data_IF_441996340182
#
_entry.id   IF_441996340182
#
_cell.length_a   1.000
_cell.length_b   1.000
_cell.length_c   1.000
_cell.angle_alpha   90.00
_cell.angle_beta   90.00
_cell.angle_gamma   90.00
#
_symmetry.space_group_name_H-M   'P 1'
#
loop_
_entity.id
_entity.type
_entity.pdbx_description
1 polymer ?
#
# COMPACT_ATOMS: atom_id res chain seq x y z
N UNK A 1 39.87 -48.64 10.22
CA UNK A 1 38.27 -47.81 10.93
C UNK A 1 38.46 -46.56 10.63
N UNK A 2 39.77 -46.05 10.87
CA UNK A 2 39.64 -44.34 10.64
C UNK A 2 38.98 -43.56 9.43
N UNK A 3 39.39 -44.58 7.84
CA UNK A 3 39.23 -43.67 6.78
C UNK A 3 37.69 -43.37 6.70
N UNK A 4 37.03 -44.34 7.12
CA UNK A 4 35.37 -44.36 6.60
C UNK A 4 34.84 -43.04 7.46
N UNK A 5 35.28 -42.97 8.52
CA UNK A 5 34.73 -41.92 9.84
C UNK A 5 34.64 -40.47 9.04
N UNK A 6 36.14 -40.06 7.99
CA UNK A 6 36.77 -39.16 7.29
C UNK A 6 35.22 -38.99 6.55
N UNK A 7 35.27 -39.90 5.48
CA UNK A 7 34.07 -39.99 4.53
C UNK A 7 33.09 -39.54 5.11
N UNK A 8 32.25 -40.25 6.28
CA UNK A 8 31.00 -40.36 6.41
C UNK A 8 30.99 -38.45 7.04
N UNK A 9 32.05 -38.12 7.45
CA UNK A 9 31.89 -37.01 8.53
C UNK A 9 31.85 -35.46 7.14
N UNK A 10 32.82 -35.70 5.85
CA UNK A 10 32.41 -35.12 4.79
C UNK A 10 31.31 -34.96 4.29
N UNK A 11 30.53 -36.17 4.24
CA UNK A 11 29.25 -36.42 3.47
C UNK A 11 28.35 -35.50 3.98
N UNK A 12 28.19 -36.02 5.39
CA UNK A 12 27.34 -35.15 6.37
C UNK A 12 27.60 -33.85 6.58
N UNK A 13 28.58 -33.40 6.64
CA UNK A 13 29.32 -31.63 6.63
C UNK A 13 28.59 -30.82 5.46
N UNK A 14 28.91 -31.90 3.84
CA UNK A 14 27.87 -31.67 2.46
C UNK A 14 26.57 -31.58 2.68
N UNK A 15 25.97 -32.65 3.40
CA UNK A 15 24.15 -32.51 3.05
C UNK A 15 24.18 -31.46 4.38
N UNK A 16 24.61 -30.93 5.37
CA UNK A 16 24.24 -29.90 6.25
C UNK A 16 24.48 -28.44 5.56
N UNK A 17 25.48 -28.36 4.72
CA UNK A 17 25.77 -27.40 3.59
C UNK A 17 24.54 -27.00 2.76
N UNK A 18 24.21 -28.09 1.86
CA UNK A 18 23.15 -28.09 0.99
C UNK A 18 21.81 -27.44 1.31
N UNK A 19 21.57 -28.33 2.46
CA UNK A 19 20.44 -28.28 2.99
C UNK A 19 20.26 -26.45 3.79
N UNK A 20 21.41 -26.32 4.49
CA UNK A 20 21.16 -24.75 5.05
C UNK A 20 20.84 -23.67 3.73
N UNK A 21 21.50 -24.19 2.75
CA UNK A 21 21.78 -23.52 1.62
C UNK A 21 20.33 -23.31 0.84
N UNK A 22 19.38 -24.78 0.97
CA UNK A 22 17.86 -24.70 0.44
C UNK A 22 17.09 -23.94 1.47
N UNK A 23 16.92 -24.04 2.59
CA UNK A 23 16.48 -23.14 3.51
C UNK A 23 16.82 -21.98 3.46
N UNK A 24 17.70 -21.07 3.41
CA UNK A 24 18.39 -19.69 2.75
C UNK A 24 17.55 -19.40 1.24
N UNK A 25 17.49 -20.16 0.22
CA UNK A 25 16.61 -19.81 -0.90
C UNK A 25 15.36 -19.92 -0.68
N UNK A 26 14.79 -21.00 0.49
CA UNK A 26 13.23 -21.00 0.12
C UNK A 26 12.61 -19.92 0.89
N UNK A 27 13.27 -19.49 2.26
CA UNK A 27 13.08 -18.34 3.08
C UNK A 27 12.94 -16.76 2.12
N UNK A 28 14.33 -16.33 1.45
CA UNK A 28 14.03 -15.10 0.41
C UNK A 28 12.89 -15.52 -0.46
N UNK A 29 12.88 -16.46 -0.79
CA UNK A 29 11.60 -16.68 -2.51
C UNK A 29 10.67 -16.47 -1.65
N UNK A 30 9.86 -17.04 -0.11
CA UNK A 30 8.92 -16.91 0.61
C UNK A 30 8.18 -15.31 0.95
N UNK A 31 9.25 -14.75 1.23
CA UNK A 31 9.11 -13.59 1.91
C UNK A 31 9.06 -12.39 0.36
N UNK A 32 9.71 -12.95 -0.24
CA UNK A 32 9.53 -11.84 -1.75
C UNK A 32 7.68 -12.07 -2.21
N UNK A 33 7.19 -13.49 -2.02
CA UNK A 33 5.92 -13.82 -2.92
C UNK A 33 5.33 -13.23 -1.58
N UNK A 34 5.09 -13.04 -0.45
CA UNK A 34 4.33 -12.91 0.73
C UNK A 34 4.59 -10.71 0.53
N UNK A 35 5.75 -10.24 0.29
CA UNK A 35 5.51 -8.82 -0.06
C UNK A 35 5.04 -8.22 -1.45
N UNK A 36 4.91 -9.25 -2.24
CA UNK A 36 4.62 -8.79 -4.15
C UNK A 36 2.85 -9.41 -3.80
N UNK A 37 2.13 -10.12 -3.07
CA UNK A 37 0.70 -10.53 -2.54
C UNK A 37 0.27 -9.43 -1.59
N UNK A 38 1.15 -8.72 -0.95
CA UNK A 38 0.18 -7.73 0.24
C UNK A 38 0.57 -6.35 -1.06
N UNK A 39 1.35 -6.13 -1.86
CA UNK A 39 1.43 -4.78 -2.54
C UNK A 39 0.56 -5.14 -3.79
N UNK A 40 0.37 -6.01 -3.99
CA UNK A 40 -0.94 -6.40 -5.23
C UNK A 40 -2.02 -5.83 -4.65
N UNK A 41 -1.83 -7.06 -3.58
CA UNK A 41 -3.45 -6.58 -2.77
C UNK A 41 -3.98 -4.82 -2.39
N UNK A 42 -2.87 -4.18 -1.99
CA UNK A 42 -2.97 -2.42 -1.62
C UNK A 42 -3.06 -2.14 -2.71
N UNK A 43 -2.32 -2.15 -4.01
CA UNK A 43 -3.36 -1.69 -4.97
C UNK A 43 -4.61 -1.42 -5.52
N UNK A 44 -4.92 -3.45 -5.36
CA UNK A 44 -6.47 -3.28 -5.87
C UNK A 44 -7.62 -2.38 -4.78
N UNK A 45 -6.84 -2.45 -3.27
CA UNK A 45 -7.61 -1.83 -2.12
C UNK A 45 -8.09 -0.38 -2.89
N UNK A 46 -6.89 0.51 -3.35
CA UNK A 46 -6.46 1.26 -3.64
C UNK A 46 -7.30 2.27 -4.82
N UNK A 47 -7.54 1.25 -5.77
CA UNK A 47 -8.02 1.24 -7.06
C UNK A 47 -9.58 1.20 -6.38
N UNK A 48 -10.19 0.36 -5.76
CA UNK A 48 -11.44 0.13 -5.19
C UNK A 48 -11.88 1.38 -4.23
N UNK A 49 -11.18 1.55 -3.46
CA UNK A 49 -11.64 3.12 -2.83
C UNK A 49 -12.18 4.44 -3.57
N UNK A 50 -10.62 4.19 -4.82
CA UNK A 50 -10.44 5.42 -5.92
C UNK A 50 -12.11 5.55 -6.84
N UNK A 51 -12.45 4.34 -7.59
CA UNK A 51 -13.47 3.94 -8.07
C UNK A 51 -14.87 4.16 -7.37
N UNK A 52 -15.06 3.88 -6.10
CA UNK A 52 -16.13 4.13 -5.49
C UNK A 52 -16.33 5.50 -4.68
N UNK A 53 -15.02 6.13 -4.36
CA UNK A 53 -15.43 7.78 -4.39
C UNK A 53 -15.61 8.33 -5.76
N UNK A 54 -15.04 8.37 -6.52
CA UNK A 54 -15.41 8.82 -7.92
C UNK A 54 -16.83 8.64 -8.16
N UNK A 55 -17.75 7.25 -8.01
CA UNK A 55 -19.02 7.19 -8.05
C UNK A 55 -19.47 8.16 -6.85
N UNK A 56 -19.43 8.49 -5.76
CA UNK A 56 -19.60 9.39 -4.53
C UNK A 56 -19.71 10.36 -4.94
N UNK A 57 -18.70 10.99 -5.34
CA UNK A 57 -18.65 12.35 -6.42
C UNK A 57 -19.25 12.87 -7.62
N UNK A 58 -19.91 11.87 -8.52
CA UNK A 58 -20.75 12.28 -9.43
C UNK A 58 -22.06 11.75 -9.37
N UNK A 59 -21.75 10.96 -7.89
CA UNK A 59 -23.56 11.32 -7.58
C UNK A 59 -24.34 11.95 -6.62
N UNK A 60 -22.96 12.82 -6.01
CA UNK A 60 -23.25 13.56 -4.83
C UNK A 60 -23.36 12.96 -4.02
N UNK A 61 -23.06 11.93 -3.35
CA UNK A 61 -22.91 11.46 -2.03
C UNK A 61 -22.14 11.23 -1.47
N UNK A 62 -20.87 12.42 -1.20
CA UNK A 62 -20.02 12.53 -0.66
C UNK A 62 -20.14 12.51 1.09
N UNK A 63 -21.06 12.34 1.52
CA UNK A 63 -21.50 12.56 2.58
C UNK A 63 -21.09 10.94 3.18
N UNK A 64 -21.63 9.85 2.89
CA UNK A 64 -21.65 8.71 2.67
C UNK A 64 -20.53 7.90 2.63
N UNK A 65 -19.43 8.72 2.51
CA UNK A 65 -17.94 8.13 1.65
C UNK A 65 -17.36 7.91 2.85
N UNK A 66 -17.45 7.93 4.28
CA UNK A 66 -16.77 7.66 5.87
C UNK A 66 -17.31 5.95 5.64
N UNK A 67 -18.77 6.18 5.86
CA UNK A 67 -19.50 4.61 6.65
C UNK A 67 -18.84 3.60 5.08
N UNK A 68 -18.50 3.67 3.87
CA UNK A 68 -17.91 3.27 2.57
C UNK A 68 -16.19 3.01 3.34
N UNK A 69 -15.20 3.90 3.62
CA UNK A 69 -13.95 3.99 4.23
C UNK A 69 -13.80 2.60 4.92
N UNK A 70 -14.39 2.98 5.99
CA UNK A 70 -14.89 2.26 7.74
C UNK A 70 -15.29 0.91 7.09
N UNK A 71 -15.46 0.12 6.55
CA UNK A 71 -15.86 -0.90 5.67
C UNK A 71 -15.31 -1.73 5.26
N UNK A 72 -14.07 -0.91 4.41
CA UNK A 72 -12.79 -1.09 4.15
C UNK A 72 -11.76 -1.20 4.85
N UNK A 73 -11.81 -0.22 5.79
CA UNK A 73 -10.89 -0.59 6.82
C UNK A 73 -11.24 -1.54 7.91
N UNK A 74 -12.37 -2.33 7.93
CA UNK A 74 -12.70 -3.74 8.23
C UNK A 74 -11.88 -5.07 7.59
N UNK A 75 -11.51 -4.40 6.55
CA UNK A 75 -11.48 -5.85 5.74
C UNK A 75 -10.12 -6.87 6.77
N UNK A 76 -10.19 -7.50 6.24
CA UNK A 76 -9.66 -8.82 7.04
C UNK A 76 -7.74 -8.81 6.50
N UNK A 77 -7.18 -8.45 7.57
CA UNK A 77 -5.61 -7.94 7.35
C UNK A 77 -5.35 -6.43 6.58
N UNK A 78 -6.78 -5.59 7.18
CA UNK A 78 -6.00 -4.32 6.59
C UNK A 78 -5.85 -4.08 7.97
N UNK A 79 -4.73 -3.29 8.53
CA UNK A 79 -4.37 -2.62 9.78
C UNK A 79 -5.02 -1.10 9.91
N UNK A 80 -5.07 -0.68 8.93
CA UNK A 80 -5.17 1.15 8.94
C UNK A 80 -5.33 1.34 7.48
N UNK A 81 -6.65 2.31 7.14
CA UNK A 81 -6.50 2.81 6.02
C UNK A 81 -7.41 4.07 6.06
N UNK A 82 -6.39 5.52 5.40
CA UNK A 82 -7.15 6.96 5.64
C UNK A 82 -6.80 7.25 4.41
N UNK A 83 -7.13 8.43 3.80
CA UNK A 83 -7.25 9.16 3.01
C UNK A 83 -6.70 10.83 2.74
N UNK A 84 -5.96 11.10 2.15
CA UNK A 84 -5.39 12.50 2.34
C UNK A 84 -5.17 13.14 1.17
N UNK A 85 -6.29 14.39 1.68
CA UNK A 85 -6.47 15.53 0.45
C UNK A 85 -5.42 16.43 0.19
N UNK A 86 -5.10 16.66 -0.88
CA UNK A 86 -4.28 17.70 -1.73
C UNK A 86 -4.79 19.23 -1.11
N UNK A 87 -3.90 20.42 -1.02
CA UNK A 87 -4.31 21.39 -0.71
C UNK A 87 -5.54 21.96 -2.03
N UNK A 88 -5.36 21.82 -3.02
CA UNK A 88 -6.29 22.33 -4.37
C UNK A 88 -7.13 21.76 -4.19
N UNK A 89 -7.40 20.11 -3.83
CA UNK A 89 -8.83 19.82 -2.99
C UNK A 89 -9.45 20.53 -1.77
N UNK A 90 -9.19 20.88 -0.91
CA UNK A 90 -9.32 21.42 0.40
C UNK A 90 -9.55 22.88 -0.14
N UNK A 91 -8.83 23.94 -1.13
CA UNK A 91 -9.26 25.23 -1.40
C UNK A 91 -10.43 25.34 -2.60
N UNK A 92 -10.38 24.32 -3.11
CA UNK A 92 -11.90 24.11 -4.26
C UNK A 92 -13.14 23.53 -3.45
N UNK A 93 -13.23 22.68 -2.77
CA UNK A 93 -14.73 22.19 -2.24
C UNK A 93 -14.49 21.81 -0.36
N UNK A 94 -13.55 23.16 0.32
CA UNK A 94 -13.41 23.58 1.35
C UNK A 94 -12.36 22.16 2.29
N UNK A 95 -12.95 22.41 3.72
CA UNK A 95 -12.10 21.68 4.02
C UNK A 95 -12.47 20.66 4.76
N UNK A 96 -12.11 19.64 4.58
CA UNK A 96 -13.38 17.82 5.52
C UNK A 96 -13.37 18.11 6.58
N UNK A 97 -14.17 17.54 6.78
CA UNK A 97 -15.49 17.32 7.89
C UNK A 97 -14.68 16.13 8.87
N UNK A 98 -14.12 15.42 8.05
CA UNK A 98 -13.46 14.13 8.13
C UNK A 98 -12.08 14.32 8.74
N UNK A 99 -11.95 13.92 10.15
CA UNK A 99 -10.59 13.87 10.85
C UNK A 99 -9.23 13.00 10.23
N UNK A 100 -9.76 12.42 9.66
CA UNK A 100 -8.83 11.13 8.85
C UNK A 100 -8.62 11.89 7.32
N UNK A 101 -8.67 12.48 6.75
CA UNK A 101 -8.15 13.31 5.51
C UNK A 101 -6.92 14.25 5.41
N UNK A 102 -6.70 13.99 6.20
CA UNK A 102 -5.23 15.38 6.82
C UNK A 102 -4.01 14.39 6.63
N UNK A 103 -2.87 14.77 6.34
CA UNK A 103 -1.66 14.24 6.14
C UNK A 103 -1.37 13.74 7.88
N UNK A 104 -1.14 12.61 7.93
CA UNK A 104 -0.65 12.04 9.21
C UNK A 104 1.25 12.33 9.28
N UNK A 105 1.59 12.39 8.45
CA UNK A 105 3.05 12.19 8.69
C UNK A 105 4.01 12.76 7.27
N UNK A 106 5.21 12.99 7.49
CA UNK A 106 6.13 13.07 6.34
C UNK A 106 5.81 12.39 5.16
N UNK A 107 5.60 10.88 5.26
CA UNK A 107 5.57 9.88 4.20
C UNK A 107 4.04 10.82 3.43
N UNK A 108 3.16 10.95 3.72
CA UNK A 108 2.17 11.56 3.35
C UNK A 108 2.17 12.96 2.65
N UNK A 109 2.88 13.60 3.47
CA UNK A 109 3.68 14.89 2.67
C UNK A 109 4.31 14.44 1.41
N UNK A 110 5.09 14.18 1.73
CA UNK A 110 5.89 13.63 0.35
C UNK A 110 5.68 13.15 -0.60
N UNK A 111 3.99 11.87 -0.51
CA UNK A 111 3.82 11.25 -2.20
C UNK A 111 3.01 12.54 -2.21
N UNK A 112 2.54 13.45 -1.32
CA UNK A 112 1.08 14.70 -1.88
C UNK A 112 1.98 15.25 -2.96
N UNK A 113 3.28 15.69 -2.38
CA UNK A 113 4.43 16.54 -3.30
C UNK A 113 4.99 16.23 -4.14
N UNK A 114 5.54 14.74 -4.27
CA UNK A 114 5.84 13.89 -5.32
C UNK A 114 4.92 13.62 -6.33
N UNK A 115 4.04 13.30 -6.05
CA UNK A 115 2.69 12.28 -7.47
C UNK A 115 3.42 10.93 -6.95
N UNK A 116 4.77 10.40 -6.34
CA UNK A 116 5.10 8.79 -5.85
C UNK A 116 5.20 8.59 -5.31
N UNK A 117 4.48 7.17 -5.29
CA UNK A 117 4.22 6.05 -4.27
C UNK A 117 5.35 6.00 -3.47
N UNK A 118 4.83 5.76 -1.89
CA UNK A 118 5.73 5.31 -1.01
C UNK A 118 5.67 4.04 -0.18
N UNK A 119 6.34 3.35 0.19
CA UNK A 119 6.42 1.87 0.49
C UNK A 119 7.16 2.20 1.53
N UNK A 120 6.61 1.52 2.97
CA UNK A 120 7.08 1.57 4.25
C UNK A 120 6.77 0.46 4.61
N UNK A 121 8.07 -0.51 4.87
CA UNK A 121 7.88 -1.54 5.63
C UNK A 121 8.85 -1.60 7.34
N UNK A 122 7.99 -1.88 8.11
CA UNK A 122 8.45 -1.82 9.72
C UNK A 122 8.27 -3.16 9.84
N UNK A 123 9.71 -4.08 9.91
CA UNK A 123 9.85 -5.39 10.29
C UNK A 123 10.05 -5.12 12.02
N UNK A 124 9.34 -6.74 12.50
CA UNK A 124 10.01 -7.13 14.21
C UNK A 124 10.53 -8.87 13.99
N UNK A 125 10.65 -9.04 14.97
CA UNK A 125 10.95 -10.24 15.24
C UNK A 125 9.68 -11.20 15.03
N UNK A 126 8.40 -11.41 15.17
CA UNK A 126 7.55 -11.54 14.89
C UNK A 126 6.48 -10.51 13.82
N UNK A 127 6.19 -9.56 13.50
CA UNK A 127 5.24 -8.71 12.61
C UNK A 127 6.25 -8.27 11.55
N UNK A 128 5.50 -8.14 10.74
CA UNK A 128 5.80 -6.99 9.38
C UNK A 128 4.87 -6.62 9.05
N UNK A 129 4.59 -5.14 9.00
CA UNK A 129 4.14 -4.20 9.05
C UNK A 129 4.26 -3.70 7.82
N UNK A 130 3.23 -3.47 6.30
CA UNK A 130 3.86 -3.08 5.09
C UNK A 130 2.68 -2.21 5.08
N UNK A 131 3.37 -0.33 4.82
CA UNK A 131 2.88 0.57 4.69
C UNK A 131 2.53 1.11 3.45
N UNK A 132 1.35 1.34 2.19
CA UNK A 132 1.67 1.79 1.22
C UNK A 132 1.04 3.03 0.95
N UNK A 133 1.55 4.27 0.62
CA UNK A 133 1.27 5.60 -0.15
C UNK A 133 0.83 5.76 -1.36
N UNK A 134 -0.20 5.86 -2.01
CA UNK A 134 -0.42 5.63 -3.52
C UNK A 134 -1.27 7.34 -3.70
N UNK A 135 -0.56 8.03 -4.32
CA UNK A 135 -1.30 9.21 -4.77
C UNK A 135 -2.58 8.96 -5.87
N UNK A 136 -3.20 10.33 -5.66
CA UNK A 136 -4.21 9.90 -7.12
C UNK A 136 -3.82 10.95 -7.51
N UNK A 137 -3.94 10.99 -9.03
CA UNK A 137 -3.67 11.95 -9.75
C UNK A 137 -4.48 12.49 -11.09
N UNK A 138 -4.72 13.75 -10.86
CA UNK A 138 -5.78 13.84 -11.68
C UNK A 138 -5.35 13.76 -13.13
N UNK A 139 -6.49 13.22 -14.15
CA UNK A 139 -6.43 12.52 -15.45
C UNK A 139 -7.60 12.99 -16.06
N UNK A 140 -7.50 13.45 -17.57
CA UNK A 140 -8.26 13.47 -18.57
C UNK A 140 -8.99 11.84 -18.93
N UNK A 141 -7.79 11.51 -19.11
CA UNK A 141 -8.07 9.89 -19.53
C UNK A 141 -9.28 9.27 -18.60
N UNK A 142 -8.98 9.20 -17.45
CA UNK A 142 -9.85 8.56 -16.27
C UNK A 142 -11.82 8.51 -16.70
N UNK A 143 -12.63 7.59 -16.57
CA UNK A 143 -13.74 7.91 -16.48
C UNK A 143 -14.65 7.86 -15.33
N UNK A 144 -15.07 8.92 -14.83
CA UNK A 144 -15.26 10.54 -15.64
C UNK A 144 -14.19 11.01 -15.31
N UNK A 145 -13.98 11.97 -16.70
CA UNK A 145 -12.71 12.53 -16.46
C UNK A 145 -11.94 13.49 -15.47
N UNK A 146 -11.19 13.26 -14.80
CA UNK A 146 -11.11 14.46 -13.08
C UNK A 146 -11.09 15.95 -13.30
N UNK A 147 -10.71 16.26 -14.68
CA UNK A 147 -10.44 17.73 -15.11
C UNK A 147 -11.77 18.30 -14.87
N UNK A 148 -12.77 17.56 -15.07
CA UNK A 148 -14.47 18.24 -15.32
C UNK A 148 -15.12 18.61 -14.10
N UNK A 149 -14.79 18.21 -12.96
CA UNK A 149 -15.09 18.42 -11.85
C UNK A 149 -13.70 19.41 -10.90
N UNK A 150 -12.40 19.12 -11.27
CA UNK A 150 -11.33 19.35 -10.45
C UNK A 150 -10.66 20.07 -11.20
N UNK A 151 -10.16 21.73 -10.27
CA UNK A 151 -9.17 22.79 -11.41
C UNK A 151 -7.90 22.32 -11.09
N UNK A 152 -7.54 21.46 -11.85
CA UNK A 152 -6.17 20.86 -11.68
C UNK A 152 -5.81 20.69 -12.93
N UNK A 153 -4.70 20.36 -13.01
CA UNK A 153 -3.60 20.26 -14.33
C UNK A 153 -3.93 18.36 -14.84
N UNK A 154 -3.16 18.07 -15.64
CA UNK A 154 -2.94 16.39 -16.19
C UNK A 154 -1.63 16.63 -14.98
N UNK A 155 -2.43 15.20 -14.71
CA UNK A 155 -1.19 14.39 -13.51
C UNK A 155 -0.81 15.99 -12.07
N UNK A 156 -1.91 16.62 -11.91
CA UNK A 156 -1.84 16.63 -10.53
C UNK A 156 -2.26 15.90 -9.52
N UNK A 157 -1.38 15.98 -8.29
CA UNK A 157 -1.84 15.21 -7.57
C UNK A 157 -3.30 16.17 -6.54
N UNK A 158 -4.50 15.22 -6.61
CA UNK A 158 -5.91 15.90 -5.84
C UNK A 158 -5.29 14.97 -4.55
N UNK A 159 -5.00 13.87 -4.14
CA UNK A 159 -4.78 13.08 -3.29
C UNK A 159 -4.02 11.85 -3.13
N UNK A 160 -3.85 11.28 -1.92
CA UNK A 160 -3.34 9.59 -1.71
C UNK A 160 -4.49 8.61 -0.87
N UNK A 161 -4.31 8.01 -0.82
CA UNK A 161 -4.84 6.59 0.04
C UNK A 161 -3.53 6.39 0.49
N UNK A 162 -3.60 6.11 2.22
CA UNK A 162 -2.65 5.41 2.97
C UNK A 162 -3.37 3.78 3.51
N UNK A 163 -2.73 2.93 2.98
CA UNK A 163 -2.74 1.58 3.59
C UNK A 163 -1.81 1.00 4.14
N UNK A 164 -2.21 0.07 5.61
CA UNK A 164 -1.32 -0.83 6.11
C UNK A 164 -1.93 -2.19 6.41
N UNK A 165 -0.92 -2.80 6.24
CA UNK A 165 -1.33 -4.34 6.21
C UNK A 165 -0.55 -5.21 6.74
N UNK A 166 -0.51 -6.07 7.98
CA UNK A 166 0.25 -7.42 8.51
C UNK A 166 -0.05 -8.36 8.49
#
# INVERSE_FOLDING_TARGET
MKSNTKITLIIFSMVVLLTSIIVVLVAIGSRQIGYDGVKKKAYLTADIVKNSLTSHMVNGNMSQRDVFLDSIGQLKNVQSLWLVRAKSVSEQFGNSNLANENPKDDVDLEVLKSGVEKIVIEESLYTANLRITIPYTASSLDKPNCLSCHNAKEGEVLGAISLSFD
#
